data_IF_636294466560
#
_entry.id   IF_636294466560
#
_cell.length_a   1.000
_cell.length_b   1.000
_cell.length_c   1.000
_cell.angle_alpha   90.00
_cell.angle_beta   90.00
_cell.angle_gamma   90.00
#
_symmetry.space_group_name_H-M   'P 1'
#
loop_
_entity.id
_entity.type
_entity.pdbx_description
1 polymer ?
#
# COMPACT_ATOMS: atom_id res chain seq x y z
N UNK A 1 31.39 19.78 -15.66
CA UNK A 1 29.21 19.30 -15.83
C UNK A 1 29.28 17.84 -15.48
N UNK A 2 28.83 18.08 -14.02
CA UNK A 2 28.91 16.77 -13.52
C UNK A 2 26.81 16.40 -13.71
N UNK A 3 26.76 15.34 -14.53
CA UNK A 3 25.20 14.94 -14.80
C UNK A 3 24.67 14.18 -13.67
N UNK A 4 24.38 15.03 -12.90
CA UNK A 4 23.00 14.68 -12.20
C UNK A 4 22.46 13.69 -12.57
N UNK A 5 22.30 12.71 -12.52
CA UNK A 5 21.67 11.60 -12.54
C UNK A 5 20.16 11.80 -11.46
N UNK A 6 19.31 12.62 -11.74
CA UNK A 6 18.38 12.97 -11.08
C UNK A 6 17.68 11.82 -10.22
N UNK A 7 17.96 11.98 -8.85
CA UNK A 7 17.33 10.63 -8.41
C UNK A 7 15.67 11.35 -8.08
N UNK A 8 14.77 10.40 -8.51
CA UNK A 8 13.55 10.64 -8.47
C UNK A 8 13.52 9.98 -7.60
N UNK A 9 12.29 10.11 -6.19
CA UNK A 9 11.84 9.31 -5.40
C UNK A 9 10.60 8.42 -6.70
N UNK A 10 10.50 7.05 -5.84
CA UNK A 10 9.52 5.58 -6.09
C UNK A 10 8.16 6.69 -6.34
N UNK A 11 8.10 7.07 -5.54
CA UNK A 11 6.80 8.24 -5.29
C UNK A 11 6.62 9.48 -6.66
N UNK A 12 7.65 9.93 -6.81
CA UNK A 12 7.77 11.17 -7.85
C UNK A 12 7.63 10.10 -9.66
N UNK A 13 7.79 8.65 -9.54
CA UNK A 13 7.66 7.98 -10.91
C UNK A 13 6.34 7.25 -10.99
N UNK A 14 5.72 7.15 -10.23
CA UNK A 14 4.55 6.62 -9.50
C UNK A 14 3.38 6.83 -9.26
N UNK A 15 3.05 7.99 -8.68
CA UNK A 15 1.96 8.88 -7.82
C UNK A 15 1.23 8.07 -6.72
N UNK A 16 0.57 8.94 -6.42
CA UNK A 16 -0.41 8.54 -5.34
C UNK A 16 -1.21 7.36 -5.51
N UNK A 17 -2.16 7.37 -6.75
CA UNK A 17 -2.91 5.96 -7.18
C UNK A 17 -2.21 4.57 -7.34
N UNK A 18 -0.90 4.55 -7.54
CA UNK A 18 -0.18 3.50 -7.61
C UNK A 18 -0.24 2.86 -6.35
N UNK A 19 0.28 3.56 -5.12
CA UNK A 19 0.24 3.41 -4.18
C UNK A 19 -1.22 2.15 -3.61
N UNK A 20 -1.67 3.51 -4.00
CA UNK A 20 -3.78 2.92 -3.44
C UNK A 20 -3.75 1.62 -3.82
N UNK A 21 -3.19 1.66 -5.42
CA UNK A 21 -3.96 0.39 -6.21
C UNK A 21 -2.68 -0.61 -5.68
N UNK A 22 -1.18 -0.64 -5.34
CA UNK A 22 -0.89 -1.89 -4.43
C UNK A 22 -1.57 -2.32 -2.59
N UNK A 23 -1.45 -1.06 -2.28
CA UNK A 23 -2.35 -1.57 -1.14
C UNK A 23 -3.61 -2.26 -1.21
N UNK A 24 -4.50 -1.70 -2.28
CA UNK A 24 -5.80 -2.73 -2.48
C UNK A 24 -5.97 -4.06 -2.59
N UNK A 25 -4.90 -4.21 -3.53
CA UNK A 25 -4.59 -5.95 -4.34
C UNK A 25 -3.67 -6.44 -2.57
N UNK A 26 -2.89 -5.71 -2.00
CA UNK A 26 -2.44 -6.39 -0.84
C UNK A 26 -3.24 -7.12 0.33
N UNK A 27 -4.27 -5.94 0.66
CA UNK A 27 -6.08 -6.07 1.32
C UNK A 27 -7.06 -7.28 0.87
N UNK A 28 -6.97 -6.99 -0.77
CA UNK A 28 -7.85 -8.34 -1.11
C UNK A 28 -7.33 -9.75 -1.24
N UNK A 29 -5.44 -9.82 -0.82
CA UNK A 29 -5.37 -10.95 -0.54
C UNK A 29 -5.11 -11.65 1.14
N UNK A 30 -5.68 -10.43 1.94
CA UNK A 30 -5.88 -10.60 3.22
C UNK A 30 -6.89 -11.00 3.55
N UNK A 31 -8.08 -10.71 2.64
CA UNK A 31 -9.15 -10.91 2.91
C UNK A 31 -9.56 -12.70 3.07
N UNK A 32 -8.90 -13.39 1.91
CA UNK A 32 -9.00 -14.35 1.35
C UNK A 32 -8.07 -15.28 2.71
N UNK A 33 -6.86 -14.91 3.45
CA UNK A 33 -6.14 -15.89 3.91
C UNK A 33 -6.33 -16.00 5.45
N UNK A 34 -6.13 -16.95 5.52
CA UNK A 34 -7.20 -17.96 6.68
C UNK A 34 -6.09 -17.61 8.16
N UNK A 35 -4.85 -17.08 7.75
CA UNK A 35 -4.01 -16.97 9.07
C UNK A 35 -3.80 -15.66 9.41
N UNK A 36 -3.64 -14.60 8.56
CA UNK A 36 -3.26 -12.99 8.21
C UNK A 36 -5.34 -12.39 8.60
N UNK A 37 -6.26 -12.85 8.21
CA UNK A 37 -7.35 -12.41 8.56
C UNK A 37 -7.59 -12.44 10.30
N UNK A 38 -7.78 -13.52 10.52
CA UNK A 38 -7.72 -13.55 12.56
C UNK A 38 -6.78 -12.50 13.03
N UNK A 39 -5.88 -12.16 12.43
CA UNK A 39 -4.85 -10.98 13.07
C UNK A 39 -5.54 -10.03 13.30
N UNK A 40 -6.35 -9.19 12.60
CA UNK A 40 -6.98 -8.49 12.87
C UNK A 40 -8.09 -7.94 13.91
N UNK A 41 -7.79 -7.13 14.85
CA UNK A 41 -8.94 -6.73 15.62
C UNK A 41 -10.39 -6.56 15.45
N UNK A 42 -10.48 -6.26 14.14
CA UNK A 42 -11.94 -5.82 13.99
C UNK A 42 -12.61 -6.43 12.64
N UNK A 43 -11.36 -7.99 12.66
CA UNK A 43 -12.13 -9.15 11.79
C UNK A 43 -11.82 -8.46 10.10
N UNK A 44 -13.16 -8.63 9.64
CA UNK A 44 -12.88 -8.55 7.51
C UNK A 44 -13.05 -6.97 7.70
N UNK A 45 -13.55 -5.91 8.91
CA UNK A 45 -13.14 -4.79 8.50
C UNK A 45 -11.88 -3.95 7.95
N UNK A 46 -11.00 -4.52 7.04
CA UNK A 46 -10.20 -4.34 6.79
C UNK A 46 -9.65 -2.83 6.29
N UNK A 47 -10.90 -2.10 5.64
CA UNK A 47 -11.23 -0.53 5.18
C UNK A 47 -10.46 0.65 5.63
N UNK A 48 -10.50 0.53 6.99
CA UNK A 48 -9.41 1.80 7.66
C UNK A 48 -8.40 1.22 7.58
N UNK A 49 -7.91 -0.19 8.00
CA UNK A 49 -6.28 -0.27 7.70
C UNK A 49 -5.57 0.38 6.35
N UNK A 50 -6.40 -0.14 5.11
CA UNK A 50 -5.99 -0.02 3.88
C UNK A 50 -5.88 1.17 3.48
N UNK A 51 -6.72 1.99 3.78
CA UNK A 51 -6.53 3.92 3.79
C UNK A 51 -4.88 4.19 4.83
N UNK A 52 -5.21 3.88 5.50
CA UNK A 52 -4.08 3.93 6.55
C UNK A 52 -2.60 3.91 5.75
N UNK A 53 -2.52 2.77 5.43
CA UNK A 53 -0.92 2.14 4.82
C UNK A 53 -1.22 2.76 3.40
N UNK A 54 -1.72 2.90 2.74
CA UNK A 54 -2.08 3.66 1.23
C UNK A 54 -1.50 5.33 1.38
N UNK A 55 -1.56 6.17 2.67
CA UNK A 55 -0.98 7.16 3.09
C UNK A 55 0.10 6.97 3.31
N UNK A 56 0.54 5.97 4.19
CA UNK A 56 1.82 5.63 5.06
C UNK A 56 2.99 5.77 3.57
N UNK A 57 3.04 5.00 2.60
CA UNK A 57 3.34 4.80 1.76
C UNK A 57 3.96 6.23 0.61
#
# INVERSE_FOLDING_TARGET
MSEQSGEKSVYDICGADFFVALVDAFYDGIETDQVLLPMYPEGSDTVGARHRLATFL
#
